data_IF_121256608820
#
_entry.id   IF_121256608820
#
_cell.length_a   1.000
_cell.length_b   1.000
_cell.length_c   1.000
_cell.angle_alpha   90.00
_cell.angle_beta   90.00
_cell.angle_gamma   90.00
#
_symmetry.space_group_name_H-M   'P 1'
#
loop_
_entity.id
_entity.type
_entity.pdbx_description
1 polymer ?
#
# COMPACT_ATOMS: atom_id res chain seq x y z
N UNK A 1 -15.06 12.09 19.36
CA UNK A 1 -14.54 11.90 17.85
C UNK A 1 -13.58 11.87 17.19
N UNK A 2 -13.13 13.11 16.79
CA UNK A 2 -12.28 13.62 15.84
C UNK A 2 -10.69 13.13 16.77
N UNK A 3 -10.62 13.02 18.04
CA UNK A 3 -9.26 12.64 18.73
C UNK A 3 -8.78 11.37 18.66
N UNK A 4 -10.14 10.63 18.84
CA UNK A 4 -10.16 8.65 17.85
C UNK A 4 -9.55 8.50 16.51
N UNK A 5 -10.59 9.54 15.70
CA UNK A 5 -10.06 9.23 13.92
C UNK A 5 -8.15 9.88 13.86
N UNK A 6 -8.33 11.00 14.74
CA UNK A 6 -6.66 11.43 14.38
C UNK A 6 -5.65 10.25 14.86
N UNK A 7 -6.10 9.51 16.27
CA UNK A 7 -5.14 8.35 16.68
C UNK A 7 -5.29 7.37 15.94
N UNK A 8 -6.38 6.78 15.17
CA UNK A 8 -6.03 6.13 14.27
C UNK A 8 -5.40 6.18 12.93
N UNK A 9 -5.68 7.31 12.30
CA UNK A 9 -4.70 7.62 11.22
C UNK A 9 -3.31 7.83 11.38
N UNK A 10 -2.93 8.62 13.04
CA UNK A 10 -1.55 8.64 13.54
C UNK A 10 -1.12 7.64 13.35
N UNK A 11 -1.41 6.49 14.08
CA UNK A 11 -0.96 5.18 14.58
C UNK A 11 -0.70 4.72 13.03
N UNK A 12 -1.45 4.41 11.72
CA UNK A 12 -1.32 3.94 10.68
C UNK A 12 -0.33 3.86 9.78
N UNK A 13 0.01 5.78 10.26
CA UNK A 13 0.97 6.19 9.49
C UNK A 13 2.46 6.01 10.07
N UNK A 14 2.42 5.61 11.34
CA UNK A 14 3.70 5.23 12.05
C UNK A 14 3.85 3.70 11.80
N UNK A 15 2.93 2.73 10.99
CA UNK A 15 3.27 1.58 10.53
C UNK A 15 3.96 1.44 9.59
N UNK A 16 3.06 1.88 8.54
CA UNK A 16 3.10 1.74 7.19
C UNK A 16 4.51 1.72 6.74
N UNK A 17 5.48 2.51 7.09
CA UNK A 17 6.99 2.57 6.48
C UNK A 17 8.02 1.60 6.87
N UNK A 18 7.37 0.76 7.84
CA UNK A 18 8.28 -0.32 8.57
C UNK A 18 8.00 -1.55 7.67
N UNK A 19 6.58 -1.79 7.51
CA UNK A 19 6.28 -2.42 6.38
C UNK A 19 7.17 -2.87 4.94
N UNK A 20 7.08 -1.35 4.17
CA UNK A 20 7.85 -1.36 3.33
C UNK A 20 9.41 -1.71 3.29
N UNK A 21 10.19 -0.65 4.27
CA UNK A 21 11.56 -0.86 4.68
C UNK A 21 11.75 -2.68 4.91
N UNK A 22 10.66 -3.06 5.15
CA UNK A 22 11.44 -4.48 5.40
C UNK A 22 11.30 -5.54 4.18
N UNK A 23 10.21 -5.19 3.50
CA UNK A 23 10.31 -5.83 2.07
C UNK A 23 11.36 -5.31 1.37
N UNK A 24 11.72 -4.02 1.13
CA UNK A 24 13.05 -3.84 0.79
C UNK A 24 14.30 -4.19 1.09
N UNK A 25 14.53 -4.77 2.27
CA UNK A 25 15.62 -5.57 2.86
C UNK A 25 15.47 -7.17 2.79
N UNK A 26 14.48 -7.29 2.00
CA UNK A 26 14.30 -8.98 2.06
C UNK A 26 15.65 -8.99 0.81
N UNK A 27 16.21 -10.76 0.81
CA UNK A 27 16.87 -10.69 -0.31
C UNK A 27 15.43 -10.87 -2.14
N UNK A 28 14.36 -11.03 -0.97
CA UNK A 28 13.68 -11.59 -2.54
C UNK A 28 12.01 -10.10 -2.23
N UNK A 29 12.31 -9.07 -2.50
CA UNK A 29 11.13 -8.42 -2.48
C UNK A 29 9.88 -8.89 -2.85
N UNK A 30 9.75 -9.00 -3.84
CA UNK A 30 8.46 -9.99 -4.03
C UNK A 30 7.78 -10.61 -3.47
N UNK A 31 8.93 -11.74 -3.20
CA UNK A 31 8.53 -13.16 -1.70
C UNK A 31 7.79 -12.46 -0.60
N UNK A 32 8.83 -11.89 -0.77
CA UNK A 32 8.21 -10.71 1.05
C UNK A 32 6.76 -9.93 0.88
N UNK A 33 6.75 -9.51 -0.29
CA UNK A 33 5.60 -8.41 -0.58
C UNK A 33 4.15 -9.76 -0.40
N UNK A 34 4.35 -10.52 -1.41
CA UNK A 34 3.50 -12.12 -1.35
C UNK A 34 2.96 -12.63 0.02
N UNK A 35 4.16 -13.30 0.51
CA UNK A 35 3.80 -13.58 2.17
C UNK A 35 3.51 -12.48 3.00
N UNK A 36 3.67 -11.22 2.99
CA UNK A 36 3.15 -10.11 3.50
C UNK A 36 1.33 -10.35 3.34
N UNK A 37 1.07 -10.28 1.58
CA UNK A 37 -0.38 -10.34 1.39
C UNK A 37 -1.18 -10.99 1.52
N UNK A 38 -0.48 -12.69 1.68
CA UNK A 38 -1.17 -13.76 2.85
C UNK A 38 -1.67 -13.52 3.44
N UNK A 39 -0.32 -13.10 4.85
CA UNK A 39 -0.42 -13.08 6.38
C UNK A 39 -1.91 -12.00 6.29
N UNK A 40 -2.17 -11.29 5.76
CA UNK A 40 -3.02 -9.68 5.86
C UNK A 40 -4.07 -9.94 5.31
N UNK A 41 -4.66 -10.68 4.30
CA UNK A 41 -5.82 -11.47 3.72
C UNK A 41 -6.25 -12.79 5.06
N UNK A 42 -5.26 -13.70 4.97
CA UNK A 42 -5.68 -14.39 6.63
C UNK A 42 -6.23 -13.78 7.78
N UNK A 43 -5.02 -12.64 8.19
CA UNK A 43 -5.92 -11.66 9.48
C UNK A 43 -7.31 -11.31 8.86
N UNK A 44 -7.37 -10.42 7.90
CA UNK A 44 -8.68 -9.89 7.34
C UNK A 44 -9.87 -11.14 7.42
N UNK A 45 -9.71 -12.19 6.90
CA UNK A 45 -10.76 -13.16 6.93
C UNK A 45 -11.19 -13.96 8.79
N UNK A 46 -10.25 -14.05 9.03
CA UNK A 46 -10.09 -14.16 10.80
C UNK A 46 -10.50 -13.07 11.65
N UNK A 47 -10.48 -12.19 11.61
CA UNK A 47 -11.61 -11.25 12.02
C UNK A 47 -12.65 -11.24 11.72
N UNK A 48 -12.79 -11.32 10.14
CA UNK A 48 -14.58 -10.72 9.88
C UNK A 48 -15.62 -12.18 10.80
N UNK A 49 -14.32 -13.09 10.77
CA UNK A 49 -14.98 -14.34 11.19
C UNK A 49 -15.23 -14.06 12.93
N UNK A 50 -14.04 -13.75 13.31
CA UNK A 50 -14.40 -13.50 14.89
C UNK A 50 -15.43 -12.55 15.36
N UNK A 51 -15.57 -11.90 14.61
CA UNK A 51 -16.67 -9.96 14.99
C UNK A 51 -18.28 -10.98 13.78
N UNK A 52 -18.04 -12.09 13.19
CA UNK A 52 -19.30 -12.78 12.53
C UNK A 52 -20.33 -11.94 11.41
N UNK A 53 -18.61 -11.16 10.77
CA UNK A 53 -19.73 -10.51 9.81
C UNK A 53 -18.92 -11.33 8.36
N UNK A 54 -20.17 -11.22 7.84
CA UNK A 54 -20.34 -11.53 6.83
C UNK A 54 -19.19 -11.02 5.32
N UNK A 55 -18.38 -11.62 4.38
CA UNK A 55 -17.58 -11.86 4.24
C UNK A 55 -17.97 -11.36 2.37
N UNK A 56 -19.22 -12.09 2.29
CA UNK A 56 -19.68 -11.91 0.89
C UNK A 56 -21.01 -10.64 0.85
N UNK A 57 -21.21 -9.38 1.35
CA UNK A 57 -21.67 -8.29 1.93
C UNK A 57 -21.22 -7.43 1.13
N UNK A 58 -19.63 -7.97 0.34
CA UNK A 58 -19.35 -6.98 -0.81
C UNK A 58 -19.79 -6.92 -1.98
N UNK A 59 -21.05 -7.92 -2.38
CA UNK A 59 -21.66 -7.56 -3.35
C UNK A 59 -21.97 -6.44 -3.75
N UNK A 60 -22.29 -5.95 -3.00
CA UNK A 60 -23.18 -4.43 -2.82
C UNK A 60 -21.91 -3.50 -4.15
N UNK A 61 -20.91 -3.53 -3.48
CA UNK A 61 -19.77 -2.94 -4.35
C UNK A 61 -18.45 -3.21 -4.75
N UNK A 62 -18.97 -4.49 -5.38
CA UNK A 62 -18.14 -5.31 -5.72
C UNK A 62 -17.29 -4.70 -7.68
N UNK A 63 -17.89 -4.04 -8.28
CA UNK A 63 -17.32 -3.21 -8.64
C UNK A 63 -15.76 -2.02 -8.68
N UNK A 64 -16.42 -1.17 -7.30
CA UNK A 64 -15.64 -1.04 -6.28
C UNK A 64 -14.43 -1.77 -5.92
N UNK A 65 -14.83 -2.77 -5.54
CA UNK A 65 -13.84 -3.67 -4.92
C UNK A 65 -12.76 -3.87 -5.92
N UNK A 66 -13.03 -4.45 -7.52
CA UNK A 66 -12.64 -5.35 -8.14
C UNK A 66 -11.13 -4.29 -8.39
N UNK A 67 -11.88 -3.20 -8.91
CA UNK A 67 -11.54 -1.93 -9.50
C UNK A 67 -9.58 -1.34 -8.46
N UNK A 68 -10.29 -1.55 -7.10
CA UNK A 68 -9.53 -1.00 -5.43
C UNK A 68 -8.31 -2.81 -5.97
N UNK A 69 -8.86 -3.74 -5.92
CA UNK A 69 -7.62 -5.12 -6.28
C UNK A 69 -6.65 -4.88 -7.59
N UNK A 70 -7.40 -4.54 -8.80
CA UNK A 70 -6.57 -3.82 -10.07
C UNK A 70 -5.86 -3.31 -9.76
N UNK A 71 -6.04 -2.05 -9.04
CA UNK A 71 -4.92 -1.05 -9.03
C UNK A 71 -3.97 -1.16 -7.87
N UNK A 72 -4.39 -2.14 -6.42
CA UNK A 72 -2.92 -2.58 -5.60
C UNK A 72 -2.27 -3.35 -6.44
N UNK A 73 -2.77 -4.33 -7.62
CA UNK A 73 -1.51 -5.01 -8.46
C UNK A 73 -0.56 -4.00 -9.00
N UNK A 74 -1.55 -2.93 -9.98
CA UNK A 74 -0.38 -1.82 -10.00
C UNK A 74 0.83 -1.04 -9.48
N UNK A 75 -0.39 -0.49 -8.19
CA UNK A 75 0.56 -0.03 -7.27
C UNK A 75 1.60 -1.30 -7.13
N UNK A 76 2.19 -2.18 -6.56
CA UNK A 76 2.82 -3.04 -5.96
C UNK A 76 3.77 -3.29 -7.26
N UNK A 77 3.79 -3.52 -8.80
CA UNK A 77 4.20 -3.81 -9.40
C UNK A 77 5.33 -2.67 -10.02
N UNK A 78 4.66 -1.34 -9.73
CA UNK A 78 4.90 0.29 -10.06
C UNK A 78 6.50 0.33 -8.65
N UNK A 79 5.65 0.24 -7.60
CA UNK A 79 6.47 0.52 -6.17
C UNK A 79 7.58 -0.57 -5.93
N UNK A 80 7.33 -1.99 -6.28
CA UNK A 80 8.64 -3.16 -5.77
C UNK A 80 9.47 -2.60 -6.97
N UNK A 81 9.49 -2.13 -8.34
CA UNK A 81 10.64 -1.32 -9.36
C UNK A 81 10.86 -0.54 -9.13
N UNK A 82 10.15 0.75 -8.59
CA UNK A 82 11.10 1.52 -7.85
C UNK A 82 11.74 1.41 -6.85
N UNK A 83 11.62 0.58 -6.01
CA UNK A 83 12.77 0.31 -4.82
C UNK A 83 13.69 -0.42 -5.29
N UNK A 84 13.49 -1.65 -6.59
CA UNK A 84 14.66 -2.18 -6.56
C UNK A 84 15.57 -1.54 -7.53
N UNK A 85 15.10 -0.57 -8.24
CA UNK A 85 16.06 0.01 -9.37
C UNK A 85 16.83 1.26 -8.74
N UNK A 86 15.78 2.22 -7.51
CA UNK A 86 16.00 3.26 -6.87
C UNK A 86 16.32 3.10 -5.62
N UNK A 87 16.92 4.32 -4.83
CA UNK A 87 16.91 4.42 -3.49
C UNK A 87 15.61 4.64 -2.42
N UNK A 88 16.00 3.33 -1.76
CA UNK A 88 14.60 3.76 -1.44
C UNK A 88 14.11 5.04 -0.47
N UNK A 89 15.20 5.52 -0.29
CA UNK A 89 15.05 7.01 1.49
C UNK A 89 14.39 7.71 0.32
N UNK A 90 15.19 7.44 -0.87
CA UNK A 90 14.58 8.88 -2.02
C UNK A 90 13.64 9.28 -2.54
N UNK A 91 13.12 7.82 -3.28
CA UNK A 91 11.67 7.25 -3.73
C UNK A 91 10.18 6.68 -2.92
N UNK A 92 10.67 6.29 -1.69
CA UNK A 92 9.54 6.07 -0.69
C UNK A 92 8.67 7.42 -0.63
N UNK A 93 9.35 8.75 0.16
CA UNK A 93 8.82 9.60 0.21
C UNK A 93 7.36 10.08 -1.21
N UNK A 94 7.97 10.16 -2.41
CA UNK A 94 7.17 10.43 -3.92
C UNK A 94 5.93 9.09 -4.02
N UNK A 95 6.70 7.75 -3.55
CA UNK A 95 5.37 7.01 -3.97
C UNK A 95 4.37 7.11 -2.49
N UNK A 96 4.43 7.60 -1.37
CA UNK A 96 3.91 8.21 -0.59
C UNK A 96 3.01 9.49 -0.62
N UNK A 97 3.22 10.50 -1.45
CA UNK A 97 2.40 11.44 -1.73
C UNK A 97 1.14 11.26 -2.44
N UNK A 98 0.88 10.05 -1.74
CA UNK A 98 -0.47 9.72 -2.58
C UNK A 98 -1.69 11.04 -1.71
N UNK A 99 -1.44 11.39 -0.56
CA UNK A 99 -2.39 12.13 -0.12
C UNK A 99 -2.74 14.17 -0.66
N UNK A 100 -1.44 14.22 -1.46
CA UNK A 100 -1.55 15.63 -2.12
C UNK A 100 -2.20 15.19 -3.16
N UNK A 101 -2.10 14.06 -4.51
CA UNK A 101 -2.59 13.85 -5.21
C UNK A 101 -4.28 13.45 -5.20
N UNK A 102 -4.20 12.87 -3.69
CA UNK A 102 -6.24 12.67 -3.36
C UNK A 102 -6.87 14.38 -3.03
N UNK A 103 -5.88 15.29 -2.33
CA UNK A 103 -6.18 16.38 -1.87
C UNK A 103 -6.64 17.20 -3.51
N UNK A 104 -5.86 16.85 -4.60
CA UNK A 104 -5.82 17.79 -5.71
C UNK A 104 -7.16 17.53 -6.99
N UNK A 105 -7.00 15.81 -6.30
CA UNK A 105 -8.08 15.70 -7.04
C UNK A 105 -9.82 15.80 -6.59
N UNK A 106 -9.87 15.41 -5.05
CA UNK A 106 -11.14 15.60 -4.46
C UNK A 106 -11.09 17.26 -4.75
N UNK A 107 -10.29 18.53 -4.29
CA UNK A 107 -10.99 19.70 -5.16
C UNK A 107 -11.41 19.95 -6.63
N UNK A 108 -10.66 19.55 -7.84
CA UNK A 108 -11.18 19.98 -8.72
C UNK A 108 -12.19 18.63 -9.15
N UNK A 109 -12.48 17.59 -9.12
CA UNK A 109 -13.57 16.78 -9.08
C UNK A 109 -14.62 16.39 -8.56
N UNK A 110 -14.09 16.58 -6.91
CA UNK A 110 -15.70 16.80 -5.88
C UNK A 110 -15.77 18.05 -5.31
N UNK A 111 -15.30 19.34 -5.86
CA UNK A 111 -15.47 20.64 -4.96
C UNK A 111 -14.98 20.87 -3.71
N UNK A 112 -14.10 19.45 -3.36
CA UNK A 112 -14.65 19.45 -1.86
C UNK A 112 -13.25 21.08 -1.48
N UNK A 113 -13.13 21.70 -0.43
CA UNK A 113 -12.69 22.84 -0.06
C UNK A 113 -11.85 22.42 1.23
N UNK A 114 -10.81 22.46 1.31
CA UNK A 114 -9.60 22.06 2.40
C UNK A 114 -9.38 23.28 3.21
N UNK A 115 -9.17 22.95 4.67
CA UNK A 115 -8.93 23.98 5.59
C UNK A 115 -7.14 24.76 5.16
N UNK A 116 -7.11 25.71 5.37
CA UNK A 116 -5.67 26.13 5.64
C UNK A 116 -4.98 25.60 5.70
N UNK A 117 -5.16 25.34 7.39
CA UNK A 117 -4.01 24.12 7.95
C UNK A 117 -3.75 22.50 7.77
N UNK A 118 -4.70 22.13 6.62
CA UNK A 118 -4.58 20.79 5.91
C UNK A 118 -3.75 21.29 4.73
N UNK A 119 -3.71 22.48 4.25
CA UNK A 119 -3.12 22.54 3.08
C UNK A 119 -1.84 22.57 3.37
N UNK A 120 -1.61 23.79 4.57
CA UNK A 120 -0.11 23.99 5.09
C UNK A 120 0.21 22.63 5.68
N UNK A 121 -0.22 21.73 6.58
CA UNK A 121 0.53 19.92 6.32
C UNK A 121 1.06 19.69 4.98
N UNK A 122 -0.03 19.37 4.05
CA UNK A 122 0.74 18.93 2.94
C UNK A 122 1.74 19.42 2.21
N UNK A 123 2.13 20.29 2.44
CA UNK A 123 2.73 21.72 1.95
C UNK A 123 4.52 21.64 2.09
N UNK A 124 4.62 21.33 3.81
CA UNK A 124 5.14 20.80 5.04
C UNK A 124 5.92 19.69 4.96
N UNK A 125 5.11 18.56 4.69
CA UNK A 125 5.61 17.13 3.91
C UNK A 125 6.55 16.96 2.63
N UNK A 126 5.49 18.43 1.60
CA UNK A 126 6.54 18.19 0.60
C UNK A 126 8.06 19.02 0.38
N UNK A 127 8.21 19.71 1.50
CA UNK A 127 9.31 20.57 1.53
C UNK A 127 10.33 19.92 2.45
N UNK A 128 9.47 18.62 3.35
CA UNK A 128 10.62 17.86 3.82
C UNK A 128 11.02 16.74 3.38
N UNK A 129 10.01 16.18 1.62
CA UNK A 129 10.56 15.07 1.34
C UNK A 129 11.73 15.71 0.26
N UNK A 130 11.09 16.97 -0.60
CA UNK A 130 12.49 17.73 -1.17
C UNK A 130 13.95 18.19 -0.44
N UNK A 131 13.95 18.19 0.96
CA UNK A 131 15.33 18.24 1.48
C UNK A 131 15.70 17.16 1.86
N UNK A 132 14.91 16.06 1.85
CA UNK A 132 15.74 14.83 2.10
C UNK A 132 16.21 14.39 0.40
N UNK A 133 15.72 14.76 -0.88
CA UNK A 133 16.08 14.65 -1.95
C UNK A 133 17.21 14.96 -2.47
N UNK A 134 17.53 16.96 -2.12
CA UNK A 134 18.24 17.47 -1.98
C UNK A 134 20.01 16.97 -1.59
N UNK A 135 19.05 16.43 -0.54
CA UNK A 135 20.41 15.95 0.65
C UNK A 135 21.45 14.49 -0.43
N UNK A 136 20.28 13.76 -0.76
CA UNK A 136 20.98 12.23 -1.92
C UNK A 136 21.51 12.45 -3.44
N UNK A 137 21.39 14.55 -3.11
CA UNK A 137 22.51 14.85 -4.59
C UNK A 137 21.73 15.08 -5.73
N UNK A 138 20.34 15.03 -5.96
CA UNK A 138 19.23 15.24 -6.81
C UNK A 138 19.55 13.61 -7.92
N UNK A 139 20.34 12.70 -7.95
CA UNK A 139 20.09 11.33 -8.17
C UNK A 139 18.78 10.62 -8.91
N UNK A 140 17.66 11.60 -8.27
CA UNK A 140 16.00 10.65 -8.31
C UNK A 140 15.88 11.58 -10.43
N UNK A 141 16.65 12.65 -10.78
CA UNK A 141 16.71 13.41 -11.57
C UNK A 141 17.30 12.38 -12.71
N UNK A 142 18.35 11.71 -12.17
CA UNK A 142 19.30 11.12 -13.81
C UNK A 142 18.48 9.32 -13.93
N UNK A 143 17.45 9.44 -12.88
CA UNK A 143 16.56 8.33 -12.99
C UNK A 143 15.54 8.51 -13.39
N UNK A 144 15.21 9.33 -14.86
CA UNK A 144 13.86 9.27 -15.44
C UNK A 144 12.73 7.98 -15.46
N UNK A 145 13.01 7.11 -15.67
CA UNK A 145 12.11 5.81 -15.58
C UNK A 145 11.51 5.59 -14.32
N UNK A 146 12.43 5.64 -13.21
CA UNK A 146 12.57 5.35 -12.02
C UNK A 146 11.79 6.11 -11.12
N UNK A 147 11.64 7.40 -11.50
CA UNK A 147 10.46 8.59 -10.90
C UNK A 147 9.29 8.66 -11.79
N UNK A 148 9.39 8.15 -13.07
CA UNK A 148 7.79 7.74 -13.58
C UNK A 148 7.29 6.70 -13.39
N UNK A 149 7.74 5.68 -12.37
CA UNK A 149 7.20 4.24 -12.24
C UNK A 149 6.68 4.81 -9.99
N UNK A 150 7.40 5.97 -9.83
CA UNK A 150 7.17 6.58 -8.18
C UNK A 150 5.61 7.03 -8.15
N UNK A 151 5.90 7.98 -9.71
CA UNK A 151 4.48 9.15 -9.94
C UNK A 151 3.54 8.16 -10.59
N UNK A 152 3.87 7.10 -10.88
CA UNK A 152 2.80 6.17 -11.22
C UNK A 152 2.34 4.99 -10.15
N UNK A 153 2.99 4.64 -9.23
CA UNK A 153 2.74 4.21 -8.17
C UNK A 153 2.02 5.22 -7.05
N UNK A 154 2.66 6.61 -6.99
CA UNK A 154 1.72 7.19 -6.36
C UNK A 154 0.63 7.48 -6.55
N UNK A 155 -0.04 7.83 -7.77
CA UNK A 155 -1.52 8.19 -8.74
C UNK A 155 -2.32 6.97 -8.37
N UNK A 156 -1.73 6.05 -8.35
CA UNK A 156 -2.44 4.72 -8.50
C UNK A 156 -2.80 4.17 -6.74
N UNK A 157 -2.05 4.58 -5.87
CA UNK A 157 -2.49 4.08 -4.56
C UNK A 157 -3.00 5.57 -3.98
N UNK A 158 -3.10 6.52 -4.81
CA UNK A 158 -3.82 7.62 -4.19
C UNK A 158 -5.44 7.39 -5.18
N UNK A 159 -5.54 6.55 -6.11
CA UNK A 159 -6.96 6.40 -6.61
C UNK A 159 -7.46 5.34 -5.91
N UNK A 160 -6.56 4.16 -5.66
CA UNK A 160 -6.97 2.98 -4.08
C UNK A 160 -7.72 3.69 -3.22
N UNK A 161 -6.66 3.87 -2.82
CA UNK A 161 -7.39 5.38 -1.08
C UNK A 161 -8.77 5.50 -1.56
N UNK A 162 -9.27 6.59 -2.52
CA UNK A 162 -10.21 6.83 -2.46
C UNK A 162 -11.47 6.02 -3.30
N UNK A 163 -11.15 4.77 -3.56
CA UNK A 163 -12.23 3.66 -4.09
C UNK A 163 -12.08 3.31 -2.50
N UNK A 164 -11.40 2.60 -1.17
CA UNK A 164 -11.44 2.19 -0.71
C UNK A 164 -12.01 3.07 0.21
N UNK A 165 -11.79 4.37 0.38
CA UNK A 165 -12.40 5.37 1.18
C UNK A 165 -14.21 5.46 0.83
N UNK A 166 -14.59 4.85 -0.15
CA UNK A 166 -15.86 4.72 -0.32
C UNK A 166 -16.45 3.68 -0.24
N UNK A 167 -15.75 2.38 -0.63
CA UNK A 167 -16.20 1.34 -0.30
C UNK A 167 -16.26 0.79 1.62
N UNK A 168 -15.67 1.61 2.56
CA UNK A 168 -15.80 1.30 3.92
C UNK A 168 -17.07 1.89 4.95
N UNK A 169 -17.61 2.67 3.45
CA UNK A 169 -18.94 3.92 3.92
C UNK A 169 -20.15 2.89 3.64
N UNK A 170 -20.25 1.39 2.87
CA UNK A 170 -21.09 0.98 2.80
C UNK A 170 -20.97 -0.75 3.43
N UNK A 171 -19.55 -1.17 3.54
CA UNK A 171 -18.59 -2.59 4.11
C UNK A 171 -17.96 -2.36 5.11
N UNK A 172 -17.65 -3.35 6.14
CA UNK A 172 -16.72 -3.08 7.23
C UNK A 172 -15.25 -2.99 6.42
N UNK A 173 -14.30 -2.23 6.91
CA UNK A 173 -12.85 -2.01 6.87
C UNK A 173 -12.47 -3.91 6.10
N UNK A 174 -12.80 -4.90 7.69
CA UNK A 174 -11.85 -6.23 6.94
C UNK A 174 -12.97 -6.96 5.95
N UNK A 175 -13.72 -6.59 5.50
CA UNK A 175 -14.47 -6.97 3.93
C UNK A 175 -13.78 -6.53 2.97
N UNK A 176 -14.04 -4.99 2.95
CA UNK A 176 -13.00 -4.91 1.65
C UNK A 176 -11.90 -5.06 1.26
N UNK A 177 -10.93 -5.13 2.54
CA UNK A 177 -9.46 -5.54 2.59
C UNK A 177 -9.35 -6.83 2.37
N UNK A 178 -9.94 -7.85 2.64
CA UNK A 178 -9.60 -9.03 2.60
C UNK A 178 -10.05 -9.03 0.96
N UNK A 179 -10.62 -8.74 0.35
CA UNK A 179 -11.55 -8.96 -0.71
C UNK A 179 -10.26 -8.44 -1.88
N UNK A 180 -10.09 -6.86 -1.69
CA UNK A 180 -9.20 -6.31 -2.42
C UNK A 180 -7.36 -7.01 -2.22
N UNK A 181 -7.27 -7.38 -0.86
CA UNK A 181 -5.98 -8.32 -0.98
C UNK A 181 -5.95 -9.66 -1.87
N UNK A 182 -7.09 -10.66 -1.83
CA UNK A 182 -7.56 -11.69 -2.34
C UNK A 182 -7.44 -11.49 -3.98
N UNK A 183 -7.72 -10.17 -4.37
CA UNK A 183 -8.29 -10.12 -6.03
C UNK A 183 -6.39 -9.79 -6.31
N UNK A 184 -5.51 -8.99 -5.73
CA UNK A 184 -4.29 -8.63 -5.80
C UNK A 184 -3.46 -9.72 -5.66
N UNK A 185 -3.25 -10.30 -4.74
CA UNK A 185 -2.27 -11.80 -4.00
C UNK A 185 -2.45 -13.04 -5.24
N UNK A 186 -3.32 -13.14 -6.04
CA UNK A 186 -3.26 -14.57 -6.85
C UNK A 186 -2.63 -14.31 -8.52
N UNK A 187 -2.86 -12.90 -8.81
CA UNK A 187 -2.06 -12.29 -9.85
C UNK A 187 -1.00 -11.49 -9.57
N UNK A 188 -0.28 -11.10 -8.22
CA UNK A 188 0.65 -10.58 -8.34
C UNK A 188 1.77 -11.90 -8.06
N UNK A 189 1.28 -13.07 -7.49
CA UNK A 189 1.69 -14.21 -7.41
C UNK A 189 2.26 -15.12 -8.54
N UNK A 190 1.67 -14.82 -9.94
CA UNK A 190 1.69 -15.15 -10.73
C UNK A 190 2.51 -14.22 -11.95
N UNK A 191 2.79 -13.51 -11.84
CA UNK A 191 3.04 -12.35 -11.95
C UNK A 191 4.65 -12.45 -11.84
N UNK A 192 4.66 -12.69 -10.61
CA UNK A 192 6.10 -12.56 -10.03
C UNK A 192 7.29 -14.24 -10.25
N UNK A 193 5.95 -14.59 -10.24
CA UNK A 193 6.48 -15.99 -10.78
C UNK A 193 7.00 -16.37 -12.22
N UNK A 194 6.47 -15.92 -13.26
CA UNK A 194 6.85 -15.50 -14.28
C UNK A 194 7.85 -15.02 -14.55
N UNK A 195 8.22 -13.40 -13.69
CA UNK A 195 9.04 -12.71 -13.65
C UNK A 195 10.38 -13.54 -13.07
N UNK A 196 10.14 -14.25 -12.48
CA UNK A 196 11.58 -14.94 -11.79
C UNK A 196 12.80 -15.24 -12.54
N UNK A 197 13.99 -15.79 -12.13
CA UNK A 197 15.01 -16.21 -12.59
C UNK A 197 15.09 -17.44 -12.88
N UNK A 198 15.65 -17.65 -14.41
CA UNK A 198 15.05 -18.82 -14.97
C UNK A 198 15.47 -20.22 -14.13
N UNK A 199 17.04 -20.14 -13.18
CA UNK A 199 17.31 -21.31 -12.79
C UNK A 199 16.81 -21.44 -11.62
N UNK A 200 15.74 -20.80 -11.37
CA UNK A 200 14.98 -20.52 -10.28
C UNK A 200 13.78 -21.09 -9.79
N UNK A 201 13.37 -22.82 -8.83
CA UNK A 201 12.24 -23.19 -8.53
C UNK A 201 11.38 -22.10 -8.05
N UNK A 202 9.90 -21.99 -8.89
CA UNK A 202 8.67 -21.18 -8.93
C UNK A 202 8.67 -21.19 -6.90
N UNK A 203 8.52 -22.21 -6.49
CA UNK A 203 8.12 -22.17 -5.38
C UNK A 203 9.26 -21.95 -4.10
N UNK A 204 10.64 -21.94 -4.29
CA UNK A 204 11.56 -21.39 -3.58
C UNK A 204 11.70 -19.85 -3.56
N UNK A 205 11.54 -19.23 -4.67
CA UNK A 205 11.94 -18.07 -5.11
C UNK A 205 10.29 -17.14 -4.50
N UNK A 206 9.43 -17.79 -4.84
CA UNK A 206 8.26 -16.82 -3.80
C UNK A 206 7.62 -17.48 -2.15
N UNK A 207 8.37 -18.72 -2.00
CA UNK A 207 7.78 -18.63 -0.32
C UNK A 207 9.64 -19.45 0.19
N UNK A 208 10.69 -19.33 -0.36
CA UNK A 208 11.70 -19.86 0.36
C UNK A 208 12.35 -18.81 1.77
N UNK A 209 12.20 -17.64 1.35
CA UNK A 209 12.02 -16.60 2.59
C UNK A 209 11.10 -17.03 3.98
N UNK A 210 10.21 -17.78 3.71
CA UNK A 210 8.99 -18.26 5.35
C UNK A 210 9.84 -19.31 5.34
N UNK A 211 10.95 -20.17 5.31
CA UNK A 211 11.27 -20.76 5.40
C UNK A 211 12.55 -20.68 6.55
N UNK A 212 13.25 -19.68 6.38
CA UNK A 212 14.52 -18.96 6.97
C UNK A 212 14.14 -18.09 7.96
N UNK A 213 12.80 -17.03 7.90
CA UNK A 213 12.76 -15.99 8.80
C UNK A 213 11.00 -15.79 9.00
N UNK A 214 10.24 -16.72 9.54
CA UNK A 214 8.84 -16.83 9.16
C UNK A 214 8.02 -15.78 10.52
N UNK A 215 8.88 -15.67 11.33
CA UNK A 215 8.46 -14.67 12.41
C UNK A 215 8.68 -12.81 11.47
N UNK A 216 9.38 -12.86 10.49
CA UNK A 216 9.72 -11.49 9.94
C UNK A 216 8.15 -11.35 8.78
N UNK A 217 8.00 -12.65 8.23
CA UNK A 217 7.22 -12.39 7.23
C UNK A 217 5.59 -12.16 8.16
N UNK A 218 5.41 -12.58 9.15
CA UNK A 218 4.10 -12.72 10.53
C UNK A 218 4.21 -11.31 10.80
N UNK A 219 5.20 -10.47 11.32
CA UNK A 219 5.09 -9.46 11.68
C UNK A 219 4.71 -8.14 10.65
N UNK A 220 5.96 -8.50 9.60
CA UNK A 220 5.17 -7.39 8.04
C UNK A 220 3.77 -7.48 7.81
N UNK A 221 3.15 -8.92 7.63
CA UNK A 221 1.73 -9.28 7.19
C UNK A 221 0.86 -8.25 8.57
N UNK A 222 1.00 -9.06 9.21
CA UNK A 222 -0.03 -8.36 10.87
C UNK A 222 0.57 -6.89 10.91
N UNK A 223 1.55 -6.51 10.93
CA UNK A 223 1.93 -4.43 10.87
C UNK A 223 1.36 -3.79 9.86
N UNK A 224 1.43 -4.93 8.31
CA UNK A 224 0.52 -3.82 7.11
C UNK A 224 -1.34 -4.02 7.86
N UNK A 225 -1.77 -5.21 7.93
CA UNK A 225 -2.96 -5.05 8.31
C UNK A 225 -3.64 -4.70 9.20
N UNK A 226 -2.65 -4.07 10.43
CA UNK A 226 -3.39 -3.28 11.43
C UNK A 226 -3.23 -1.65 10.87
N UNK A 227 -2.00 -1.54 10.13
CA UNK A 227 -1.85 -0.39 9.83
C UNK A 227 -2.99 0.21 8.41
N UNK A 228 -3.32 -0.73 7.56
CA UNK A 228 -4.24 -0.51 6.32
C UNK A 228 -5.88 -0.50 6.87
N UNK A 229 -6.20 -1.44 8.24
CA UNK A 229 -7.00 -1.41 8.79
C UNK A 229 -7.80 -0.13 9.70
N UNK A 230 -6.65 0.26 10.10
CA UNK A 230 -6.73 1.19 11.55
C UNK A 230 -7.02 2.55 10.60
N UNK A 231 -6.27 2.74 9.06
CA UNK A 231 -6.85 3.52 8.19
C UNK A 231 -8.06 3.58 7.71
N UNK A 232 -8.41 2.57 7.15
CA UNK A 232 -9.66 2.53 6.47
C UNK A 232 -10.97 2.79 7.81
N UNK A 233 -10.60 2.85 9.10
CA UNK A 233 -11.55 2.62 10.11
C UNK A 233 -11.50 4.10 10.78
N UNK A 234 -10.45 5.38 9.97
CA UNK A 234 -10.43 6.61 10.39
C UNK A 234 -11.15 7.14 9.31
N UNK A 235 -11.75 6.55 8.06
CA UNK A 235 -12.68 7.08 6.78
C UNK A 235 -14.06 6.99 7.29
#
# INVERSE_FOLDING_TARGET
MELNIFALAFTSAMLHPWREFFIKQNKNPEGACLAAMMVWTTLAALHAFIEGIDLFSIQLIWPITLASGLGFICFFIFALRTYRDGDFSSYYPITRADPLFIAIISFLFLGKLYSFILIFGIILVFIGAFFLQYRSGWGILSQPKTLCLAILAMIVHGMVTLMDARAVQVVEPMVQFFWVSLIAVIPLGVIFALNRPKDGHVFEYLFGGWRQTPGSFLMIGASAYVSYFLMLKAF
#
